data_IF_920697350933
#
_entry.id   IF_920697350933
#
_cell.length_a   1.000
_cell.length_b   1.000
_cell.length_c   1.000
_cell.angle_alpha   90.00
_cell.angle_beta   90.00
_cell.angle_gamma   90.00
#
_symmetry.space_group_name_H-M   'P 1'
#
loop_
_entity.id
_entity.type
_entity.pdbx_description
1 polymer ?
#
# COMPACT_ATOMS: atom_id res chain seq x y z
N UNK A 1 2.98 -76.27 21.96
CA UNK A 1 2.09 -75.12 22.03
C UNK A 1 2.85 -74.01 21.83
N UNK A 2 2.90 -73.45 20.44
CA UNK A 2 3.45 -72.43 19.90
C UNK A 2 2.80 -71.12 20.04
N UNK A 3 2.86 -70.58 21.24
CA UNK A 3 2.55 -69.01 21.99
C UNK A 3 2.94 -67.92 20.41
N UNK A 4 2.37 -67.46 19.85
CA UNK A 4 1.74 -66.38 18.54
C UNK A 4 2.19 -65.01 19.90
N UNK A 5 3.17 -64.26 19.32
CA UNK A 5 3.09 -62.93 19.82
C UNK A 5 2.93 -62.45 18.62
N UNK A 6 1.56 -61.08 19.01
CA UNK A 6 1.32 -60.00 17.94
C UNK A 6 2.46 -58.92 18.97
N UNK A 7 2.97 -58.34 17.30
CA UNK A 7 3.04 -57.30 17.82
C UNK A 7 2.44 -56.04 17.17
N UNK A 8 1.86 -55.68 18.30
CA UNK A 8 0.70 -54.00 17.99
C UNK A 8 1.83 -53.19 17.85
N UNK A 9 2.08 -52.45 16.20
CA UNK A 9 2.44 -51.55 15.96
C UNK A 9 2.07 -49.72 15.96
N UNK A 10 2.73 -49.53 17.09
CA UNK A 10 2.17 -48.20 17.02
C UNK A 10 2.44 -47.17 16.11
N UNK A 11 1.46 -46.75 14.89
CA UNK A 11 1.50 -45.76 13.85
C UNK A 11 1.61 -44.27 14.90
N UNK A 12 2.49 -43.94 15.10
CA UNK A 12 2.83 -42.24 15.33
C UNK A 12 2.16 -41.44 14.21
N UNK A 13 1.11 -40.53 14.22
CA UNK A 13 0.56 -40.17 13.31
C UNK A 13 1.67 -38.19 13.64
N UNK A 14 2.15 -37.76 13.49
CA UNK A 14 2.78 -36.64 14.03
C UNK A 14 1.84 -35.51 12.56
N UNK A 15 0.98 -34.79 13.59
CA UNK A 15 0.11 -33.75 12.80
C UNK A 15 1.45 -32.82 13.10
N UNK A 16 1.88 -32.69 11.80
CA UNK A 16 2.53 -30.79 11.56
C UNK A 16 1.55 -29.74 11.64
N UNK A 17 1.15 -29.24 12.35
CA UNK A 17 0.15 -28.10 12.66
C UNK A 17 1.60 -27.47 12.24
N UNK A 18 1.58 -26.53 10.83
CA UNK A 18 1.78 -25.17 10.46
C UNK A 18 1.23 -24.04 11.05
N UNK A 19 2.10 -23.66 12.42
CA UNK A 19 1.74 -22.50 13.14
C UNK A 19 2.10 -21.38 11.97
N UNK A 20 1.17 -20.61 11.05
CA UNK A 20 1.41 -19.52 10.37
C UNK A 20 2.21 -18.82 11.41
N UNK A 21 3.10 -18.82 12.26
CA UNK A 21 3.59 -16.97 12.99
C UNK A 21 3.52 -16.26 11.75
N UNK A 22 2.82 -15.61 11.86
CA UNK A 22 2.89 -13.41 11.73
C UNK A 22 4.25 -13.40 12.02
N UNK A 23 5.15 -13.38 11.14
CA UNK A 23 6.59 -12.72 11.77
C UNK A 23 6.22 -11.92 11.69
N UNK A 24 6.57 -10.54 12.41
CA UNK A 24 6.63 -9.43 12.58
C UNK A 24 8.04 -8.85 11.35
N UNK A 25 7.98 -7.96 10.46
CA UNK A 25 9.10 -7.84 9.89
C UNK A 25 10.45 -7.25 10.10
N UNK A 26 11.02 -7.37 11.03
CA UNK A 26 12.17 -7.03 11.20
C UNK A 26 12.88 -6.14 10.63
N UNK A 27 12.15 -4.83 10.54
CA UNK A 27 12.81 -3.50 9.72
C UNK A 27 13.05 -2.32 10.71
N UNK A 28 13.99 -1.50 9.96
CA UNK A 28 14.26 -0.44 10.92
C UNK A 28 13.28 0.88 10.09
N UNK A 29 12.04 1.47 11.13
CA UNK A 29 11.28 2.57 10.50
C UNK A 29 12.46 3.87 11.14
N UNK A 30 12.58 4.54 9.34
CA UNK A 30 13.02 5.49 10.04
C UNK A 30 12.15 6.89 10.63
N UNK A 31 12.91 7.86 11.02
CA UNK A 31 12.15 9.00 11.60
C UNK A 31 12.19 9.50 9.90
N UNK A 32 10.36 9.79 9.39
CA UNK A 32 9.99 10.19 8.26
C UNK A 32 9.71 11.97 8.35
N UNK A 33 9.70 12.77 9.50
CA UNK A 33 9.83 13.84 9.43
C UNK A 33 11.31 14.65 9.18
N UNK A 34 12.42 13.81 9.46
CA UNK A 34 13.99 14.45 8.88
C UNK A 34 14.44 14.54 7.73
N UNK A 35 13.29 12.97 6.80
CA UNK A 35 13.21 13.34 5.92
C UNK A 35 12.67 13.79 4.17
N UNK A 36 11.41 13.72 4.89
CA UNK A 36 10.98 14.52 3.76
C UNK A 36 10.26 15.59 4.01
N UNK A 37 10.52 16.53 2.84
CA UNK A 37 9.71 18.30 3.11
C UNK A 37 8.86 18.59 4.29
N UNK A 38 8.94 19.72 5.23
CA UNK A 38 7.37 19.92 5.54
C UNK A 38 6.39 20.34 4.49
N UNK A 39 5.15 19.98 4.91
CA UNK A 39 3.97 20.31 4.27
C UNK A 39 3.98 22.34 3.61
N UNK A 40 3.71 22.48 2.72
CA UNK A 40 3.76 23.68 2.05
C UNK A 40 3.46 25.05 3.10
N UNK A 41 3.86 25.87 3.33
CA UNK A 41 3.59 27.43 4.20
C UNK A 41 3.01 28.02 3.62
N UNK A 42 1.89 28.35 4.03
CA UNK A 42 1.27 29.76 3.34
C UNK A 42 2.01 30.85 2.53
N UNK A 43 1.68 31.24 1.60
CA UNK A 43 2.58 32.64 0.57
C UNK A 43 3.22 32.10 -0.17
N UNK A 44 3.33 30.82 -0.01
CA UNK A 44 4.46 30.07 -1.01
C UNK A 44 3.87 29.50 -2.57
N UNK A 45 4.32 29.53 -3.72
CA UNK A 45 4.22 28.92 -4.84
C UNK A 45 3.65 27.84 -4.60
N UNK A 46 4.39 26.71 -4.08
CA UNK A 46 3.59 25.44 -3.44
C UNK A 46 2.47 24.80 -2.93
N UNK A 47 2.82 26.25 -2.00
CA UNK A 47 1.22 26.21 -0.76
C UNK A 47 -0.08 27.11 -2.10
N UNK A 48 0.14 27.63 -2.50
CA UNK A 48 -0.68 27.79 -3.85
C UNK A 48 -1.65 27.13 -5.19
N UNK A 49 -0.03 26.26 -5.43
CA UNK A 49 -0.57 25.09 -6.27
C UNK A 49 -1.20 24.33 -5.93
N UNK A 50 -1.03 23.69 -4.66
CA UNK A 50 -1.60 22.83 -3.74
C UNK A 50 -3.60 23.21 -3.89
N UNK A 51 -3.37 24.71 -2.87
CA UNK A 51 -4.83 25.12 -2.98
C UNK A 51 -5.61 25.00 -4.08
N UNK A 52 -5.02 25.64 -4.99
CA UNK A 52 -5.82 25.92 -6.79
C UNK A 52 -6.11 24.35 -7.15
N UNK A 53 -5.18 23.71 -6.93
CA UNK A 53 -5.49 21.85 -7.95
C UNK A 53 -6.50 21.55 -7.21
N UNK A 54 -6.21 21.42 -5.62
CA UNK A 54 -6.83 20.64 -4.62
C UNK A 54 -8.52 21.37 -4.96
N UNK A 55 -8.77 22.71 -5.14
CA UNK A 55 -10.38 22.87 -5.01
C UNK A 55 -10.62 22.92 -6.52
N UNK A 56 -10.10 22.88 -7.38
CA UNK A 56 -10.32 22.56 -8.65
C UNK A 56 -11.19 20.74 -8.95
N UNK A 57 -10.03 19.71 -8.42
CA UNK A 57 -10.57 18.69 -7.83
C UNK A 57 -11.84 18.47 -8.19
N UNK A 58 -12.92 19.29 -7.12
CA UNK A 58 -13.99 19.19 -6.71
C UNK A 58 -15.15 19.51 -8.09
N UNK A 59 -14.68 20.32 -8.96
CA UNK A 59 -15.50 19.79 -9.99
C UNK A 59 -15.52 19.03 -11.30
N UNK A 60 -14.28 17.93 -11.30
CA UNK A 60 -14.65 16.50 -12.22
C UNK A 60 -15.18 15.26 -11.42
N UNK A 61 -16.51 15.74 -11.04
CA UNK A 61 -17.66 14.81 -10.65
C UNK A 61 -18.01 14.26 -11.53
N UNK A 62 -18.39 12.91 -11.83
CA UNK A 62 -18.86 11.99 -12.57
C UNK A 62 -18.18 12.04 -14.00
N UNK A 63 -16.79 11.71 -14.34
CA UNK A 63 -15.90 11.11 -14.86
C UNK A 63 -15.57 10.48 -14.63
N UNK A 64 -14.96 9.72 -16.07
CA UNK A 64 -14.46 8.46 -15.59
C UNK A 64 -13.17 8.34 -15.13
N UNK A 65 -12.42 9.50 -14.78
CA UNK A 65 -11.21 9.53 -13.64
C UNK A 65 -11.95 9.92 -11.95
N UNK A 66 -12.54 10.61 -11.84
CA UNK A 66 -13.49 10.42 -11.00
C UNK A 66 -13.98 8.89 -10.42
N UNK A 67 -14.48 7.80 -10.76
CA UNK A 67 -14.84 6.58 -11.29
C UNK A 67 -14.11 6.28 -10.44
N UNK A 68 -12.93 6.21 -11.22
CA UNK A 68 -11.43 5.00 -10.81
C UNK A 68 -10.89 5.94 -9.53
N UNK A 69 -11.04 6.99 -9.12
CA UNK A 69 -10.51 7.62 -7.71
C UNK A 69 -11.17 7.07 -6.62
N UNK A 70 -12.07 6.86 -7.11
CA UNK A 70 -13.59 6.09 -5.84
C UNK A 70 -13.25 4.74 -5.77
N UNK A 71 -12.96 3.82 -7.01
CA UNK A 71 -12.39 2.47 -6.87
C UNK A 71 -11.24 2.69 -6.27
N UNK A 72 -9.79 3.37 -6.39
CA UNK A 72 -8.97 3.25 -5.47
C UNK A 72 -9.13 3.71 -4.19
N UNK A 73 -9.88 4.18 -3.67
CA UNK A 73 -10.31 4.92 -1.87
C UNK A 73 -10.53 3.45 -1.38
N UNK A 74 -10.76 2.21 -2.35
CA UNK A 74 -10.69 0.81 -1.38
C UNK A 74 -9.28 0.13 -0.53
N UNK A 75 -9.29 0.91 0.58
CA UNK A 75 -7.81 0.74 1.51
C UNK A 75 -7.95 -0.62 2.14
N UNK A 76 -7.90 -2.13 1.34
CA UNK A 76 -7.83 -3.31 1.74
C UNK A 76 -7.06 -4.02 0.63
N UNK A 77 -6.50 -4.85 1.09
CA UNK A 77 -5.58 -5.99 0.13
C UNK A 77 -6.88 -6.29 -1.50
N UNK A 78 -7.54 -6.55 -1.04
CA UNK A 78 -8.71 -7.29 -2.15
C UNK A 78 -8.53 -5.41 -3.28
N UNK A 79 -8.83 -4.60 -2.51
CA UNK A 79 -9.00 -3.36 -3.65
C UNK A 79 -7.71 -2.57 -3.98
N UNK A 80 -6.41 -3.18 -3.77
CA UNK A 80 -5.11 -2.95 -3.85
C UNK A 80 -5.09 -4.14 -4.95
N UNK A 81 -5.26 -5.05 -4.71
CA UNK A 81 -5.40 -6.28 -6.10
C UNK A 81 -6.15 -5.95 -7.38
N UNK A 82 -7.01 -5.31 -7.28
CA UNK A 82 -8.13 -5.08 -7.97
C UNK A 82 -7.49 -3.62 -9.02
N UNK A 83 -7.22 -3.01 -7.98
CA UNK A 83 -6.31 -1.71 -8.52
C UNK A 83 -5.49 -2.20 -9.51
N UNK A 84 -4.51 -2.89 -9.27
CA UNK A 84 -2.70 -3.80 -10.07
C UNK A 84 -2.71 -4.66 -10.89
N UNK A 85 -3.91 -5.38 -10.64
CA UNK A 85 -3.86 -6.76 -11.42
C UNK A 85 -4.00 -6.76 -12.50
N UNK A 86 -4.51 -5.79 -13.60
CA UNK A 86 -4.80 -5.39 -15.03
C UNK A 86 -3.07 -4.82 -15.30
N UNK A 87 -2.59 -4.08 -14.57
CA UNK A 87 -1.24 -3.70 -14.75
C UNK A 87 -0.34 -4.36 -14.30
N UNK A 88 -0.29 -5.28 -13.69
CA UNK A 88 0.60 -6.61 -13.18
C UNK A 88 0.32 -7.38 -14.17
N UNK A 89 -0.17 -8.18 -14.88
CA UNK A 89 -0.99 -8.67 -16.16
C UNK A 89 -1.08 -10.01 -15.37
N UNK A 90 -0.99 -10.71 -13.98
CA UNK A 90 -1.79 -11.81 -13.04
C UNK A 90 -2.72 -11.27 -12.58
N UNK A 91 -3.53 -12.43 -12.10
CA UNK A 91 -4.68 -12.39 -11.24
C UNK A 91 -3.47 -12.18 -9.82
N UNK A 92 -4.18 -11.36 -9.03
CA UNK A 92 -3.72 -11.35 -7.80
C UNK A 92 -5.20 -11.84 -6.52
N UNK A 93 -4.97 -12.53 -6.16
CA UNK A 93 -5.66 -13.04 -5.17
C UNK A 93 -5.24 -14.35 -4.42
N UNK A 94 -5.90 -14.07 -2.65
CA UNK A 94 -5.25 -15.28 -1.62
C UNK A 94 -5.38 -16.76 -2.19
N UNK A 95 -5.95 -17.43 -3.03
CA UNK A 95 -6.25 -18.47 -3.68
C UNK A 95 -5.19 -18.89 -4.67
N UNK A 96 -4.79 -18.01 -5.64
CA UNK A 96 -4.26 -18.24 -7.28
C UNK A 96 -2.47 -17.53 -6.52
N UNK A 97 -2.26 -16.64 -5.92
CA UNK A 97 -1.27 -15.78 -5.57
C UNK A 97 -1.07 -15.51 -4.65
N UNK A 98 -1.06 -16.56 -3.12
CA UNK A 98 -0.83 -16.17 -1.61
C UNK A 98 0.09 -15.67 -1.03
N UNK A 99 1.35 -16.03 -2.05
CA UNK A 99 2.52 -15.01 -1.43
C UNK A 99 2.40 -13.17 -1.87
N UNK A 100 2.43 -13.16 -3.47
CA UNK A 100 2.05 -11.61 -3.27
C UNK A 100 0.55 -11.06 -2.76
N UNK A 101 -0.35 -11.95 -1.93
CA UNK A 101 -1.58 -11.69 -1.36
C UNK A 101 -0.72 -11.29 0.21
N UNK A 102 0.24 -11.87 0.70
CA UNK A 102 1.01 -12.04 1.84
C UNK A 102 2.03 -10.65 1.95
N UNK A 103 2.18 -10.35 0.84
CA UNK A 103 2.99 -8.84 0.66
C UNK A 103 2.19 -8.08 0.64
N UNK A 104 1.19 -7.71 0.18
CA UNK A 104 -0.14 -6.89 0.19
C UNK A 104 -0.34 -6.63 1.80
N UNK A 105 -0.99 -7.52 2.19
CA UNK A 105 -1.18 -8.03 4.13
C UNK A 105 0.14 -6.58 4.83
N UNK A 106 1.64 -7.15 4.22
CA UNK A 106 2.63 -6.94 5.08
C UNK A 106 2.68 -5.05 4.60
N UNK A 107 2.58 -5.05 3.50
CA UNK A 107 2.71 -3.78 2.97
C UNK A 107 1.51 -2.61 3.62
N UNK A 108 0.32 -3.06 3.63
CA UNK A 108 -0.70 -2.08 4.72
C UNK A 108 -0.25 -2.14 6.06
N UNK A 109 0.48 -3.00 7.20
CA UNK A 109 0.30 -2.82 8.18
C UNK A 109 1.55 -2.37 8.13
N UNK A 110 2.82 -2.07 7.20
CA UNK A 110 4.39 -1.10 7.34
C UNK A 110 3.72 0.03 6.92
N UNK A 111 2.78 0.65 6.41
CA UNK A 111 2.57 1.94 5.98
C UNK A 111 1.65 2.78 7.30
N UNK A 112 1.16 2.44 7.97
CA UNK A 112 0.77 2.83 9.30
C UNK A 112 2.14 3.39 10.11
N UNK A 113 3.00 2.39 10.52
CA UNK A 113 4.43 2.88 10.99
C UNK A 113 4.74 3.60 10.58
N UNK A 114 5.03 3.68 9.16
CA UNK A 114 5.72 4.62 8.50
C UNK A 114 5.66 6.25 8.21
N UNK A 115 3.84 6.68 7.81
CA UNK A 115 3.14 7.51 7.91
C UNK A 115 2.42 8.25 9.14
N UNK A 116 2.11 7.48 10.27
CA UNK A 116 1.39 7.84 11.60
C UNK A 116 2.43 9.16 12.32
N UNK A 117 3.64 8.38 12.50
CA UNK A 117 4.46 9.71 13.13
C UNK A 117 4.31 10.84 12.29
N UNK A 118 4.11 11.40 11.39
CA UNK A 118 4.08 12.41 10.52
C UNK A 118 2.96 13.07 10.69
N UNK A 119 1.99 12.00 10.16
CA UNK A 119 0.54 12.70 10.14
C UNK A 119 -0.31 13.44 11.76
N UNK A 120 0.41 12.73 12.70
CA UNK A 120 0.09 13.14 14.01
C UNK A 120 1.09 14.51 14.30
N UNK A 121 2.11 15.13 13.53
CA UNK A 121 3.19 16.14 13.92
C UNK A 121 2.78 16.70 13.29
N UNK A 122 2.60 16.89 11.81
CA UNK A 122 2.15 18.10 11.10
C UNK A 122 0.66 18.83 11.33
N UNK A 123 -0.34 17.63 11.62
CA UNK A 123 -1.77 17.69 11.77
C UNK A 123 -2.32 18.69 10.48
N UNK A 124 -2.31 18.19 9.45
CA UNK A 124 -2.82 18.97 8.25
C UNK A 124 -3.62 18.60 8.34
N UNK A 125 -4.80 19.68 8.06
CA UNK A 125 -6.10 19.87 7.34
C UNK A 125 -6.30 19.13 6.32
N UNK A 126 -7.44 18.39 5.81
CA UNK A 126 -7.58 17.90 4.43
C UNK A 126 -8.53 18.74 3.63
N UNK A 127 -8.07 18.69 1.99
CA UNK A 127 -8.92 19.55 1.17
C UNK A 127 -10.06 19.69 1.36
N UNK A 128 -10.72 18.59 1.65
CA UNK A 128 -12.59 18.70 1.60
C UNK A 128 -13.27 19.41 2.89
N UNK A 129 -12.27 18.93 3.90
CA UNK A 129 -12.44 20.15 4.96
C UNK A 129 -12.28 21.17 5.03
N UNK A 130 -11.27 21.71 4.58
CA UNK A 130 -10.30 22.80 3.90
C UNK A 130 -11.61 24.03 3.69
N UNK A 131 -11.81 22.96 2.67
CA UNK A 131 -12.35 24.25 1.32
C UNK A 131 -14.52 23.79 1.47
N UNK A 132 -14.60 23.45 2.63
CA UNK A 132 -16.30 22.37 3.08
C UNK A 132 -16.57 21.89 2.23
N UNK A 133 -16.29 21.04 1.16
CA UNK A 133 -16.60 20.36 -0.12
C UNK A 133 -16.75 18.77 0.26
N UNK A 134 -17.33 17.93 -0.48
CA UNK A 134 -17.58 16.47 -0.06
C UNK A 134 -16.47 15.90 -0.98
N UNK A 135 -16.10 15.23 -0.39
CA UNK A 135 -15.09 14.03 -0.69
C UNK A 135 -15.32 12.67 -1.55
N UNK A 136 -14.77 12.35 -2.44
CA UNK A 136 -15.47 11.00 -3.43
C UNK A 136 -15.79 10.02 -1.98
N UNK A 137 -15.20 9.84 -1.03
CA UNK A 137 -15.37 8.96 -0.33
C UNK A 137 -16.03 9.43 1.23
N UNK A 138 -16.79 8.54 2.04
CA UNK A 138 -16.80 9.37 3.17
C UNK A 138 -15.39 8.94 4.24
N UNK A 139 -15.03 9.87 4.85
CA UNK A 139 -13.91 9.59 5.91
C UNK A 139 -14.22 11.02 6.93
N UNK A 140 -14.15 10.41 8.44
CA UNK A 140 -14.08 11.15 9.53
C UNK A 140 -12.24 12.22 9.80
N UNK A 141 -11.40 11.40 9.06
CA UNK A 141 -10.16 11.82 8.90
C UNK A 141 -9.64 13.57 8.96
N UNK A 142 -9.91 13.90 9.16
CA UNK A 142 -9.97 15.70 8.88
C UNK A 142 -8.57 16.01 8.66
N UNK A 143 -7.69 16.02 9.49
CA UNK A 143 -6.52 16.36 10.66
C UNK A 143 -5.25 15.40 10.13
N UNK A 144 -5.33 14.56 9.10
CA UNK A 144 -4.40 13.70 9.20
C UNK A 144 -3.71 13.10 7.51
N UNK A 145 -3.56 15.04 6.58
CA UNK A 145 -3.67 14.64 5.25
C UNK A 145 -2.24 14.43 5.00
N UNK A 146 -0.88 14.55 5.64
CA UNK A 146 0.40 14.84 5.51
C UNK A 146 1.23 13.57 5.51
N UNK A 147 1.68 13.15 5.19
CA UNK A 147 1.60 12.58 3.87
C UNK A 147 0.74 11.44 3.51
N UNK A 148 0.26 11.55 2.31
CA UNK A 148 -1.16 10.49 1.84
C UNK A 148 -0.58 9.23 2.26
N UNK A 149 -1.09 8.03 2.79
CA UNK A 149 -1.04 6.84 3.07
C UNK A 149 -1.34 6.26 2.61
N UNK A 150 -2.46 6.12 1.31
CA UNK A 150 -2.87 5.71 0.11
C UNK A 150 -1.75 5.64 -1.00
N UNK A 151 -1.56 6.80 -1.00
CA UNK A 151 -0.22 6.66 -2.20
C UNK A 151 1.33 6.37 -2.02
N UNK A 152 1.74 6.28 -0.50
CA UNK A 152 2.67 5.59 0.37
C UNK A 152 2.38 4.52 -0.17
N UNK A 153 1.46 3.65 0.38
CA UNK A 153 1.32 2.16 -0.02
C UNK A 153 0.99 1.57 -1.27
N UNK A 154 0.49 2.58 -2.23
CA UNK A 154 0.29 1.79 -3.71
C UNK A 154 1.45 2.63 -4.34
N UNK A 155 2.01 3.07 -4.15
CA UNK A 155 3.68 3.97 -4.17
C UNK A 155 4.72 2.17 -4.32
N UNK A 156 4.58 2.08 -2.81
CA UNK A 156 5.20 0.51 -2.58
C UNK A 156 5.02 -0.61 -2.80
N UNK A 157 3.71 -1.31 -3.16
CA UNK A 157 2.75 -2.04 -4.41
C UNK A 157 3.78 -2.24 -5.42
N UNK A 158 3.51 -0.55 -6.30
CA UNK A 158 3.89 -0.80 -7.63
C UNK A 158 5.49 -1.17 -7.61
N UNK A 159 6.15 -0.31 -7.29
CA UNK A 159 7.75 -1.01 -6.65
C UNK A 159 8.23 -2.50 -6.66
N UNK A 160 7.24 -3.21 -5.26
CA UNK A 160 7.46 -4.62 -5.42
C UNK A 160 6.52 -5.15 -6.72
N UNK A 161 5.58 -5.11 -7.02
CA UNK A 161 5.23 -5.78 -7.94
C UNK A 161 6.02 -5.96 -9.48
N UNK A 162 6.20 -4.48 -9.46
CA UNK A 162 7.75 -4.22 -10.56
C UNK A 162 8.99 -5.36 -10.52
N UNK A 163 9.34 -5.43 -9.37
CA UNK A 163 10.63 -6.74 -8.91
C UNK A 163 9.97 -7.89 -9.01
N UNK A 164 8.72 -8.16 -8.65
CA UNK A 164 8.01 -9.67 -9.03
C UNK A 164 8.07 -9.49 -10.82
N UNK A 165 7.79 -8.84 -11.46
CA UNK A 165 7.28 -8.95 -12.93
C UNK A 165 7.75 -7.95 -13.72
N UNK A 166 9.16 -7.93 -13.92
CA UNK A 166 9.85 -6.72 -14.38
C UNK A 166 9.49 -6.60 -15.92
N UNK A 167 8.98 -7.46 -16.84
CA UNK A 167 8.43 -7.75 -17.92
C UNK A 167 7.18 -6.22 -17.99
N UNK A 168 6.47 -5.99 -16.99
CA UNK A 168 5.48 -4.83 -16.63
C UNK A 168 5.57 -4.24 -15.79
N UNK A 169 6.82 -3.82 -16.06
CA UNK A 169 7.08 -1.95 -15.16
C UNK A 169 6.79 -0.96 -15.43
N UNK A 170 6.45 -0.60 -16.65
CA UNK A 170 6.28 0.54 -17.37
C UNK A 170 4.43 0.48 -16.87
N UNK A 171 3.51 -0.31 -16.86
CA UNK A 171 2.50 -0.27 -16.89
C UNK A 171 2.13 -0.23 -15.43
N UNK A 172 3.01 -1.31 -14.37
CA UNK A 172 2.93 -0.80 -12.92
C UNK A 172 3.09 0.08 -12.14
N UNK A 173 4.21 0.91 -12.84
CA UNK A 173 4.65 2.14 -12.33
C UNK A 173 3.68 3.08 -12.61
N UNK A 174 2.91 3.39 -13.72
CA UNK A 174 2.00 4.05 -14.49
C UNK A 174 0.57 4.10 -13.44
N UNK A 175 0.44 2.67 -13.05
CA UNK A 175 -0.45 2.48 -12.41
C UNK A 175 -0.12 2.96 -10.75
N UNK A 176 1.01 2.85 -10.20
CA UNK A 176 1.45 3.11 -8.80
C UNK A 176 0.84 4.79 -8.80
N UNK A 177 1.64 5.45 -10.06
CA UNK A 177 1.33 7.00 -9.95
C UNK A 177 0.22 7.36 -9.90
N UNK A 178 -0.95 6.81 -11.22
CA UNK A 178 -2.29 7.16 -11.45
C UNK A 178 -2.98 6.77 -9.65
N UNK A 179 -2.63 5.76 -9.08
CA UNK A 179 -3.61 5.43 -7.65
C UNK A 179 -2.99 6.42 -6.65
N UNK A 180 -2.28 7.09 -6.57
CA UNK A 180 -1.37 8.03 -5.69
C UNK A 180 -2.44 9.24 -6.25
N UNK A 181 -2.04 9.72 -7.87
CA UNK A 181 -2.80 10.97 -8.45
C UNK A 181 -4.12 10.96 -7.97
N UNK A 182 -5.02 9.82 -7.56
CA UNK A 182 -6.81 9.59 -7.50
C UNK A 182 -6.95 9.93 -6.24
N UNK A 183 -5.80 9.94 -5.14
CA UNK A 183 -6.47 10.76 -3.72
C UNK A 183 -6.42 12.40 -3.70
N UNK A 184 -5.31 13.10 -4.85
CA UNK A 184 -6.19 14.16 -5.43
C UNK A 184 -7.57 14.55 -6.01
N UNK A 185 -7.80 13.71 -6.86
CA UNK A 185 -9.11 13.60 -7.96
C UNK A 185 -10.28 13.75 -6.56
N UNK A 186 -9.87 12.47 -5.95
CA UNK A 186 -10.77 12.45 -4.78
C UNK A 186 -11.02 12.98 -3.75
N UNK A 187 -10.06 14.45 -4.10
CA UNK A 187 -10.70 16.02 -2.72
C UNK A 187 -9.82 15.47 -1.25
N UNK A 188 -9.41 14.40 -0.65
CA UNK A 188 -8.67 13.76 0.34
C UNK A 188 -7.31 14.25 0.54
N UNK A 189 -6.48 14.96 -0.48
CA UNK A 189 -5.32 15.11 -0.25
C UNK A 189 -4.69 16.28 -1.05
N UNK A 190 -3.59 17.45 -0.88
CA UNK A 190 -3.44 17.86 -1.51
C UNK A 190 -2.11 16.99 -2.83
N UNK A 191 -1.68 17.79 -3.65
CA UNK A 191 -0.37 17.48 -4.02
C UNK A 191 0.32 17.31 -3.95
N UNK A 192 1.06 18.23 -2.85
CA UNK A 192 2.16 17.71 -1.81
C UNK A 192 2.16 16.40 -0.94
N UNK A 193 0.76 16.13 -0.48
CA UNK A 193 0.72 15.44 0.08
C UNK A 193 1.27 13.94 -0.53
N UNK A 194 0.68 14.20 -1.58
CA UNK A 194 0.67 13.10 -3.03
C UNK A 194 2.23 12.68 -3.35
N UNK A 195 3.15 13.75 -3.15
CA UNK A 195 4.42 13.97 -3.63
C UNK A 195 5.08 13.34 -2.31
N UNK A 196 4.72 13.66 -1.28
CA UNK A 196 5.39 13.19 0.08
C UNK A 196 5.38 11.51 0.19
N UNK A 197 3.90 11.00 0.01
CA UNK A 197 3.76 10.02 0.09
C UNK A 197 4.29 8.85 -0.79
N UNK A 198 5.05 9.34 -1.82
CA UNK A 198 5.49 8.57 -3.06
C UNK A 198 6.61 8.55 -2.57
N UNK A 199 7.70 9.57 -1.75
CA UNK A 199 8.90 9.27 -0.91
C UNK A 199 9.07 8.29 0.09
N UNK A 200 7.96 8.70 1.11
CA UNK A 200 7.69 7.26 1.59
C UNK A 200 7.54 5.86 1.33
N UNK A 201 6.50 5.79 -0.01
CA UNK A 201 6.72 4.85 -0.18
C UNK A 201 7.62 4.04 -0.44
N UNK A 202 8.85 4.72 -1.37
CA UNK A 202 10.15 4.67 -1.81
C UNK A 202 10.95 3.75 -0.60
N UNK A 203 10.94 4.63 0.56
CA UNK A 203 11.69 4.97 1.86
C UNK A 203 10.85 3.21 2.70
N UNK A 204 9.79 3.16 2.35
CA UNK A 204 9.57 2.24 3.08
C UNK A 204 9.80 0.76 2.17
N UNK A 205 9.94 0.95 0.38
CA UNK A 205 10.22 -0.42 -0.11
C UNK A 205 11.72 -0.65 0.35
N UNK A 206 12.77 0.53 0.76
CA UNK A 206 13.98 0.19 0.79
C UNK A 206 14.35 -0.33 2.19
N UNK A 207 13.22 -0.06 2.85
CA UNK A 207 13.50 -0.68 4.46
C UNK A 207 13.33 -1.73 4.67
N UNK A 208 11.92 -2.50 3.41
CA UNK A 208 11.57 -4.01 3.49
C UNK A 208 12.65 -4.69 2.73
N UNK A 209 13.19 -4.13 1.76
CA UNK A 209 13.99 -5.23 0.99
C UNK A 209 15.21 -5.50 2.07
N UNK A 210 15.57 -4.69 3.44
CA UNK A 210 16.50 -5.65 4.00
C UNK A 210 15.95 -6.50 4.96
N UNK A 211 14.61 -6.63 5.04
CA UNK A 211 14.14 -8.07 5.56
C UNK A 211 14.68 -9.06 4.88
N UNK A 212 15.14 -10.02 5.06
CA UNK A 212 15.13 -11.49 4.72
C UNK A 212 13.98 -12.52 4.69
N UNK A 213 13.01 -11.72 5.51
CA UNK A 213 11.32 -12.64 5.44
C UNK A 213 10.74 -11.88 4.36
N UNK A 214 10.72 -10.85 3.90
CA UNK A 214 10.30 -10.06 2.79
C UNK A 214 10.60 -10.23 1.26
N UNK A 215 12.07 -10.41 1.19
CA UNK A 215 13.24 -11.16 0.27
C UNK A 215 12.88 -12.61 0.06
N UNK A 216 12.10 -13.35 0.84
CA UNK A 216 11.74 -14.81 0.38
C UNK A 216 10.37 -14.53 -0.02
N UNK A 217 9.34 -13.74 0.62
CA UNK A 217 8.15 -13.98 0.16
C UNK A 217 8.44 -12.63 -1.45
N UNK A 218 8.81 -12.38 -2.04
CA UNK A 218 9.12 -11.68 -2.86
C UNK A 218 9.71 -13.07 -4.01
N UNK A 219 10.82 -14.06 -3.54
CA UNK A 219 11.57 -15.70 -4.63
C UNK A 219 9.62 -15.99 -4.73
N UNK A 220 8.96 -15.92 -3.60
CA UNK A 220 8.06 -17.20 -3.95
C UNK A 220 6.69 -16.76 -4.65
N UNK A 221 6.48 -15.07 -4.85
CA UNK A 221 6.09 -14.63 -5.43
C UNK A 221 6.42 -14.59 -6.78
N UNK A 222 7.93 -14.46 -7.12
CA UNK A 222 7.93 -14.97 -8.81
C UNK A 222 7.65 -16.49 -9.41
N UNK A 223 7.61 -17.15 -8.22
CA UNK A 223 7.43 -18.28 -8.48
C UNK A 223 6.17 -18.74 -9.27
N UNK A 224 5.34 -17.77 -8.05
CA UNK A 224 3.49 -18.08 -8.58
C UNK A 224 3.30 -17.47 -9.81
N UNK A 225 3.83 -16.53 -10.52
CA UNK A 225 3.65 -16.06 -11.79
C UNK A 225 4.41 -16.39 -12.63
N UNK A 226 4.98 -17.51 -12.65
CA UNK A 226 5.61 -18.77 -14.14
C UNK A 226 4.96 -20.07 -13.97
N UNK A 227 3.72 -19.93 -13.18
CA UNK A 227 2.76 -21.13 -13.79
C UNK A 227 1.69 -20.59 -14.53
#
# INVERSE_FOLDING_TARGET
>A
MIKKIIAAGLLLTIAITSTFATDQLSIRIPDIKQIIPPPPSPGTLLYQNDMDISHASFFVKNTNRYKLAQSDANYSPEGFAQAFEKAFGHSISKKETPAIWNILNQLEVAEGEFTKPAKLFYHRTRPFAYFHEKACVKTDNIHRSYPSGHTTIGWAIALTLSEINPSRTDQIMKRGYEFGQSRVVCGVHYPSDVNAGYLVGSIMFSQLQTSPEFQREIELAKQEILK
#
